data_IF_401892697049
#
_entry.id   IF_401892697049
#
_cell.length_a   1.000
_cell.length_b   1.000
_cell.length_c   1.000
_cell.angle_alpha   90.00
_cell.angle_beta   90.00
_cell.angle_gamma   90.00
#
_symmetry.space_group_name_H-M   'P 1'
#
loop_
_entity.id
_entity.type
_entity.pdbx_description
1 polymer ?
#
# COMPACT_ATOMS: atom_id res chain seq x y z
N UNK A 1 17.49 0.59 -5.47
CA UNK A 1 16.04 0.05 -5.60
C UNK A 1 16.00 -0.62 -6.59
N UNK A 2 15.67 -1.81 -6.54
CA UNK A 2 15.51 -2.63 -7.77
C UNK A 2 14.49 -1.95 -8.54
N UNK A 3 14.69 -2.40 -10.24
CA UNK A 3 13.63 -2.19 -11.19
C UNK A 3 12.22 -2.18 -10.85
N UNK A 4 11.74 -3.65 -10.20
CA UNK A 4 11.19 -4.08 -9.75
C UNK A 4 10.06 -3.61 -8.94
N UNK A 5 10.91 -3.61 -7.80
CA UNK A 5 10.50 -2.45 -6.61
C UNK A 5 10.00 -0.95 -7.00
N UNK A 6 10.54 -0.85 -7.85
CA UNK A 6 10.08 0.75 -8.60
C UNK A 6 9.01 0.34 -9.16
N UNK A 7 8.98 -0.39 -10.50
CA UNK A 7 7.73 -0.58 -10.99
C UNK A 7 6.24 -1.48 -10.08
N UNK A 8 6.35 -1.95 -8.88
CA UNK A 8 5.60 -2.45 -7.60
C UNK A 8 4.88 -1.18 -7.57
N UNK A 9 5.69 -0.23 -6.86
CA UNK A 9 5.39 1.13 -6.53
C UNK A 9 4.69 1.97 -7.62
N UNK A 10 4.71 2.02 -8.42
CA UNK A 10 4.33 2.54 -10.07
C UNK A 10 2.82 2.46 -10.28
N UNK A 11 3.14 0.64 -10.00
CA UNK A 11 1.60 -0.06 -10.21
C UNK A 11 0.46 -0.22 -9.06
N UNK A 12 0.78 0.12 -7.73
CA UNK A 12 0.10 0.40 -6.55
C UNK A 12 -0.64 1.82 -6.71
N UNK A 13 0.50 2.69 -6.75
CA UNK A 13 0.34 4.11 -7.32
C UNK A 13 -0.94 4.13 -8.57
N UNK A 14 -0.79 4.19 -9.38
CA UNK A 14 -2.02 3.67 -10.47
C UNK A 14 -3.21 3.34 -9.97
N UNK A 15 -3.08 1.90 -9.55
CA UNK A 15 -4.50 1.14 -8.78
C UNK A 15 -5.38 2.25 -8.25
N UNK A 16 -4.55 2.80 -7.07
CA UNK A 16 -4.84 3.77 -6.01
C UNK A 16 -5.59 5.01 -7.02
N UNK A 17 -4.83 5.66 -7.78
CA UNK A 17 -5.77 6.52 -8.93
C UNK A 17 -7.36 5.74 -9.53
N UNK A 18 -6.45 5.17 -10.42
CA UNK A 18 -7.85 4.55 -10.94
C UNK A 18 -8.99 4.09 -9.92
N UNK A 19 -8.91 3.18 -8.71
CA UNK A 19 -9.50 2.92 -7.95
C UNK A 19 -10.15 4.53 -7.19
N UNK A 20 -10.00 5.68 -6.77
CA UNK A 20 -10.31 6.73 -6.10
C UNK A 20 -11.20 7.10 -7.51
N UNK A 21 -10.63 7.07 -8.42
CA UNK A 21 -11.50 7.60 -9.74
C UNK A 21 -12.92 6.93 -10.10
N UNK A 22 -12.52 5.39 -9.49
CA UNK A 22 -13.97 4.57 -10.11
C UNK A 22 -15.31 4.96 -8.92
N UNK A 23 -14.47 5.16 -7.52
CA UNK A 23 -15.19 5.29 -6.41
C UNK A 23 -15.95 7.19 -6.33
N UNK A 24 -15.14 8.13 -7.06
CA UNK A 24 -15.80 9.07 -7.16
C UNK A 24 -16.44 9.07 -8.42
N UNK A 25 -16.65 8.41 -9.08
CA UNK A 25 -17.29 8.47 -10.64
C UNK A 25 -16.87 9.35 -11.36
N UNK A 26 -15.75 9.78 -11.29
CA UNK A 26 -14.79 10.49 -12.21
C UNK A 26 -14.24 9.75 -13.40
N UNK A 27 -13.88 8.44 -13.17
CA UNK A 27 -12.97 7.57 -14.33
C UNK A 27 -14.05 6.08 -14.53
N UNK A 28 -14.44 5.76 -15.99
CA UNK A 28 -14.83 4.43 -16.26
C UNK A 28 -14.35 3.93 -17.35
N UNK A 29 -13.24 3.53 -17.17
CA UNK A 29 -11.83 3.33 -18.33
C UNK A 29 -12.71 1.99 -19.13
N UNK A 30 -12.81 0.78 -18.23
CA UNK A 30 -13.65 -0.54 -18.87
C UNK A 30 -15.02 -0.73 -17.52
N UNK A 31 -16.37 -0.28 -18.15
CA UNK A 31 -17.33 -0.30 -17.50
C UNK A 31 -17.55 -1.59 -16.75
N UNK A 32 -17.36 -2.68 -17.89
CA UNK A 32 -17.97 -3.96 -17.33
C UNK A 32 -16.68 -4.49 -15.97
N UNK A 33 -15.79 -4.05 -15.59
CA UNK A 33 -14.46 -4.55 -14.52
C UNK A 33 -14.82 -3.25 -13.73
N UNK A 34 -15.44 -2.08 -13.45
CA UNK A 34 -15.43 -1.24 -12.56
C UNK A 34 -15.64 -1.86 -11.57
N UNK A 35 -16.81 -2.66 -11.25
CA UNK A 35 -17.23 -3.47 -9.72
C UNK A 35 -16.55 -4.17 -9.13
N UNK A 36 -15.71 -4.85 -10.25
CA UNK A 36 -14.61 -5.81 -9.98
C UNK A 36 -13.53 -4.72 -9.24
N UNK A 37 -12.81 -4.12 -10.13
CA UNK A 37 -11.79 -2.83 -9.17
C UNK A 37 -11.92 -2.30 -8.13
N UNK A 38 -13.36 -1.92 -8.06
CA UNK A 38 -13.90 -1.15 -6.75
C UNK A 38 -14.01 -1.82 -5.65
N UNK A 39 -14.66 -3.33 -5.74
CA UNK A 39 -14.24 -4.29 -4.85
C UNK A 39 -12.94 -4.85 -4.43
N UNK A 40 -11.71 -4.77 -5.50
CA UNK A 40 -10.56 -5.26 -5.32
C UNK A 40 -10.00 -3.85 -4.19
N UNK A 41 -10.73 -2.83 -4.74
CA UNK A 41 -9.73 -2.03 -3.78
C UNK A 41 -9.93 -2.05 -2.50
N UNK A 42 -11.36 -1.94 -2.38
CA UNK A 42 -12.16 -2.12 -0.83
C UNK A 42 -11.37 -3.03 0.35
N UNK A 43 -10.84 -4.41 -0.17
CA UNK A 43 -9.95 -5.84 -0.22
C UNK A 43 -8.74 -5.00 0.20
N UNK A 44 -8.14 -4.54 -0.84
CA UNK A 44 -6.32 -4.10 -0.31
C UNK A 44 -6.60 -2.95 0.57
N UNK A 45 -7.64 -1.70 0.47
CA UNK A 45 -7.31 -1.31 1.64
C UNK A 45 -7.42 -1.91 2.64
N UNK A 46 -8.78 -2.54 3.27
CA UNK A 46 -8.70 -3.12 4.49
C UNK A 46 -7.32 -3.99 4.92
N UNK A 47 -6.59 -4.57 3.86
CA UNK A 47 -5.77 -5.34 3.83
C UNK A 47 -4.41 -4.46 4.76
N UNK A 48 -4.48 -3.50 3.63
CA UNK A 48 -3.08 -2.44 4.12
C UNK A 48 -3.59 -1.93 5.36
N UNK A 49 -4.85 -1.38 5.72
CA UNK A 49 -5.18 -1.08 7.25
C UNK A 49 -4.83 -2.27 8.57
N UNK A 50 -5.17 -3.46 8.01
CA UNK A 50 -4.77 -4.80 8.78
C UNK A 50 -3.19 -4.41 8.85
N UNK A 51 -2.24 -4.49 7.88
CA UNK A 51 -0.77 -4.08 7.86
C UNK A 51 -0.36 -3.46 9.18
N UNK A 52 -0.53 -1.96 8.55
CA UNK A 52 -0.57 -0.63 9.63
C UNK A 52 -0.78 -0.99 11.06
N UNK A 53 -1.89 -1.69 11.40
CA UNK A 53 -2.06 -1.62 12.27
C UNK A 53 -1.34 -2.71 13.18
N UNK A 54 -0.79 -3.81 12.36
CA UNK A 54 -0.08 -4.87 12.98
C UNK A 54 1.28 -4.24 13.25
N UNK A 55 2.07 -3.48 12.23
CA UNK A 55 3.37 -2.64 12.34
C UNK A 55 3.26 -1.63 13.46
N UNK A 56 2.17 -1.36 13.78
CA UNK A 56 1.97 -0.18 14.75
C UNK A 56 2.13 -1.08 16.28
N UNK A 57 1.60 -2.23 16.49
CA UNK A 57 1.58 -2.71 17.77
C UNK A 57 3.23 -3.58 17.97
N UNK A 58 3.98 -3.40 16.31
CA UNK A 58 4.86 -4.33 17.13
C UNK A 58 6.14 -3.14 16.70
N UNK A 59 5.94 -2.12 16.43
CA UNK A 59 6.92 -1.05 16.48
C UNK A 59 7.67 -0.45 17.57
N UNK A 60 6.89 -1.23 18.57
CA UNK A 60 7.57 -0.59 20.17
C UNK A 60 8.50 -1.68 20.65
N UNK A 61 8.68 -2.91 19.86
CA UNK A 61 9.41 -3.63 20.03
C UNK A 61 10.79 -3.89 19.30
N UNK A 62 10.55 -2.70 18.36
CA UNK A 62 11.66 -2.67 17.47
C UNK A 62 12.36 -1.34 16.99
N UNK A 63 12.04 -0.51 17.98
CA UNK A 63 13.28 0.84 17.88
C UNK A 63 11.87 1.80 17.77
N UNK A 64 10.88 1.78 17.99
CA UNK A 64 9.62 2.79 18.21
C UNK A 64 8.84 3.18 16.95
N UNK A 65 7.84 3.83 17.02
CA UNK A 65 6.84 4.18 15.80
C UNK A 65 7.43 4.91 15.15
N UNK A 66 7.65 4.85 13.50
CA UNK A 66 7.89 6.01 12.77
C UNK A 66 6.43 6.28 11.94
N UNK A 67 6.03 7.16 11.72
CA UNK A 67 4.94 7.63 11.02
C UNK A 67 5.21 7.55 9.44
N UNK A 68 6.57 7.39 8.89
CA UNK A 68 7.04 7.16 7.93
C UNK A 68 7.14 5.49 7.60
N UNK A 69 7.09 4.90 8.27
CA UNK A 69 7.19 3.45 7.84
C UNK A 69 5.89 3.26 7.76
N UNK A 70 4.75 3.64 8.64
CA UNK A 70 3.49 3.45 8.68
C UNK A 70 2.94 4.37 7.39
N UNK A 71 3.38 5.21 7.10
CA UNK A 71 2.10 5.58 5.70
C UNK A 71 2.73 4.72 4.45
N UNK A 72 4.00 4.06 4.36
CA UNK A 72 5.01 3.34 3.68
C UNK A 72 4.01 1.76 3.44
N UNK A 73 3.84 1.84 4.86
CA UNK A 73 2.87 -0.03 4.90
C UNK A 73 1.05 0.26 4.59
N UNK A 74 0.81 1.82 4.94
CA UNK A 74 -0.25 1.88 4.16
C UNK A 74 -0.28 1.87 3.00
N UNK A 75 0.41 2.75 1.92
CA UNK A 75 0.34 2.77 0.72
C UNK A 75 0.52 1.81 -0.38
N UNK A 76 1.62 1.02 0.29
CA UNK A 76 2.38 0.19 -0.38
C UNK A 76 2.13 -1.44 -0.02
N UNK A 77 1.72 -1.30 1.56
CA UNK A 77 1.53 -2.22 1.91
C UNK A 77 3.11 -2.87 2.19
N UNK A 78 2.57 -3.97 3.15
CA UNK A 78 4.17 -4.80 4.33
C UNK A 78 5.30 -5.25 3.37
N UNK A 79 4.67 -5.68 1.91
CA UNK A 79 5.54 -6.61 1.15
C UNK A 79 6.57 -5.46 0.18
N UNK A 80 6.53 -4.04 0.66
CA UNK A 80 7.33 -3.36 0.08
C UNK A 80 8.26 -3.21 0.97
N UNK A 81 8.24 -3.42 2.27
CA UNK A 81 9.59 -3.70 2.70
C UNK A 81 10.24 -4.42 2.87
N UNK A 82 10.08 -5.32 1.86
CA UNK A 82 10.86 -6.54 1.06
C UNK A 82 12.24 -6.39 -0.19
N UNK A 83 12.89 -4.96 0.32
CA UNK A 83 13.96 -4.42 1.21
C UNK A 83 13.67 -3.01 2.05
N UNK A 84 13.12 -3.28 3.41
CA UNK A 84 13.75 -2.44 4.48
C UNK A 84 14.48 -3.68 4.65
N UNK A 85 15.87 -3.16 4.71
CA UNK A 85 16.77 -3.28 5.28
C UNK A 85 17.01 -2.13 5.88
N UNK A 86 16.45 -3.14 7.60
CA UNK A 86 16.72 -2.65 8.72
C UNK A 86 18.01 -2.60 8.59
N UNK A 87 18.47 -1.15 8.50
CA UNK A 87 19.60 -0.29 7.99
C UNK A 87 20.17 -0.45 9.78
N UNK A 88 20.81 -1.48 9.69
CA UNK A 88 21.89 -1.21 11.84
C UNK A 88 21.91 -0.01 11.45
N UNK A 89 21.98 0.35 12.60
CA UNK A 89 22.38 1.72 13.40
C UNK A 89 23.14 0.85 13.89
N UNK A 90 24.06 0.51 14.12
CA UNK A 90 25.75 0.53 14.69
C UNK A 90 25.42 1.92 15.31
#
# INVERSE_FOLDING_TARGET
>A
MSAFMTGSKIATGAFWLLWIGLVTQIVHVLPELDGIVVLLGWVILGMHVIETAIYSFRAKDRGGFKTSDALQVFVFGVFHLIPVSFSDKK
#
